data_IF_552866820375
#
_entry.id   IF_552866820375
#
_cell.length_a   1.000
_cell.length_b   1.000
_cell.length_c   1.000
_cell.angle_alpha   90.00
_cell.angle_beta   90.00
_cell.angle_gamma   90.00
#
_symmetry.space_group_name_H-M   'P 1'
#
loop_
_entity.id
_entity.type
_entity.pdbx_description
1 polymer ?
#
# COMPACT_ATOMS: atom_id res chain seq x y z
N UNK A 1 24.60 -2.03 -0.73
CA UNK A 1 24.43 -2.29 0.71
C UNK A 1 24.63 -0.59 0.89
N UNK A 2 23.25 0.15 1.02
CA UNK A 2 23.58 1.54 1.39
C UNK A 2 23.41 1.47 3.35
N UNK A 3 24.79 2.33 3.53
CA UNK A 3 24.39 2.41 5.16
C UNK A 3 23.38 2.26 5.80
N UNK A 4 22.13 3.54 5.15
CA UNK A 4 21.10 3.80 5.71
C UNK A 4 20.00 2.47 6.15
N UNK A 5 20.50 1.79 5.54
CA UNK A 5 19.43 0.15 4.81
C UNK A 5 19.93 -0.32 6.15
N UNK A 6 21.52 -0.44 6.36
CA UNK A 6 21.73 -1.65 7.31
C UNK A 6 21.36 -0.76 9.02
N UNK A 7 21.28 0.68 9.01
CA UNK A 7 20.54 1.21 10.08
C UNK A 7 19.46 1.03 10.39
N UNK A 8 18.67 1.06 9.42
CA UNK A 8 17.10 0.47 9.53
C UNK A 8 16.74 -0.96 9.63
N UNK A 9 17.35 -1.51 9.30
CA UNK A 9 16.98 -3.49 9.61
C UNK A 9 17.68 -3.00 11.12
N UNK A 10 18.82 -2.81 11.55
CA UNK A 10 19.12 -2.80 13.07
C UNK A 10 18.23 -2.60 13.75
N UNK A 11 17.72 -1.24 13.08
CA UNK A 11 16.95 -0.48 14.54
C UNK A 11 15.07 -1.09 14.63
N UNK A 12 14.74 -1.92 13.64
CA UNK A 12 13.70 -2.75 13.39
C UNK A 12 13.77 -3.92 14.56
N UNK A 13 15.08 -4.63 14.25
CA UNK A 13 15.58 -5.89 14.65
C UNK A 13 15.62 -5.79 16.37
N UNK A 14 16.05 -4.62 16.43
CA UNK A 14 16.41 -3.82 18.18
C UNK A 14 14.96 -3.55 18.92
N UNK A 15 14.17 -2.93 17.59
CA UNK A 15 12.69 -3.05 18.36
C UNK A 15 12.15 -4.26 18.72
N UNK A 16 12.37 -5.27 17.84
CA UNK A 16 11.15 -6.17 17.73
C UNK A 16 11.86 -7.45 18.62
N UNK A 17 13.18 -6.97 19.19
CA UNK A 17 13.98 -8.05 19.68
C UNK A 17 13.93 -7.36 21.32
N UNK A 18 14.12 -6.47 21.21
CA UNK A 18 14.31 -5.35 22.73
C UNK A 18 12.54 -5.35 23.28
N UNK A 19 11.17 -6.12 22.77
CA UNK A 19 9.87 -6.03 23.38
C UNK A 19 10.53 -7.52 24.48
N UNK A 20 10.77 -6.95 26.29
CA UNK A 20 10.18 -8.24 26.84
C UNK A 20 8.68 -8.75 26.41
N UNK A 21 8.15 -9.58 26.53
CA UNK A 21 6.04 -9.93 26.34
C UNK A 21 6.17 -9.65 27.38
N UNK A 22 5.70 -8.21 27.22
CA UNK A 22 4.57 -7.64 27.88
C UNK A 22 3.24 -8.19 27.65
N UNK A 23 3.10 -8.26 28.95
CA UNK A 23 1.64 -9.61 29.01
C UNK A 23 0.78 -9.13 28.10
N UNK A 24 0.25 -7.83 27.65
CA UNK A 24 -0.48 -7.46 26.67
C UNK A 24 -0.57 -8.04 25.35
N UNK A 25 1.26 -8.10 24.96
CA UNK A 25 1.46 -8.44 23.66
C UNK A 25 0.91 -10.12 23.22
N UNK A 26 -0.23 -10.36 23.39
CA UNK A 26 -0.62 -11.71 22.90
C UNK A 26 -0.01 -12.59 21.22
N UNK A 27 1.14 -13.34 22.02
CA UNK A 27 1.78 -14.11 20.89
C UNK A 27 0.47 -14.69 21.11
N UNK A 28 0.06 -15.06 19.99
CA UNK A 28 -1.02 -15.92 19.53
C UNK A 28 -0.74 -17.50 20.01
N UNK A 29 -1.17 -17.64 21.24
CA UNK A 29 -1.21 -18.69 22.14
C UNK A 29 -2.04 -19.86 21.58
N UNK A 30 -2.86 -19.25 19.91
CA UNK A 30 -3.52 -20.13 19.46
C UNK A 30 -2.75 -21.42 18.67
N UNK A 31 -2.88 -22.47 18.56
CA UNK A 31 -2.01 -23.19 17.89
C UNK A 31 -1.95 -22.99 16.26
N UNK A 32 -0.53 -23.58 15.32
CA UNK A 32 -0.53 -23.40 14.26
C UNK A 32 -1.53 -23.79 13.40
N UNK A 33 -2.17 -24.69 13.73
CA UNK A 33 -3.42 -24.92 13.24
C UNK A 33 -4.54 -24.33 12.51
N UNK A 34 -4.96 -23.17 13.81
CA UNK A 34 -6.01 -22.25 13.90
C UNK A 34 -5.69 -20.97 13.13
N UNK A 35 -4.65 -20.67 13.44
CA UNK A 35 -3.81 -20.09 12.38
C UNK A 35 -3.49 -19.83 10.84
N UNK A 36 -3.51 -21.52 10.75
CA UNK A 36 -3.36 -21.95 9.39
C UNK A 36 -4.78 -21.56 9.09
N UNK A 37 -5.70 -22.29 9.47
CA UNK A 37 -7.30 -22.26 9.10
C UNK A 37 -7.56 -20.85 8.71
N UNK A 38 -7.29 -20.18 9.34
CA UNK A 38 -7.81 -18.55 9.09
C UNK A 38 -6.80 -17.58 7.84
N UNK A 39 -5.90 -18.21 7.76
CA UNK A 39 -4.58 -17.57 6.41
C UNK A 39 -4.92 -18.20 5.05
N UNK A 40 -5.70 -19.59 5.59
CA UNK A 40 -5.88 -20.06 4.28
C UNK A 40 -7.02 -19.31 3.47
N UNK A 41 -8.24 -19.09 4.53
CA UNK A 41 -9.59 -18.50 4.19
C UNK A 41 -8.59 -16.66 3.77
N UNK A 42 -7.94 -16.30 4.43
CA UNK A 42 -7.73 -14.79 4.24
C UNK A 42 -7.11 -14.60 2.82
N UNK A 43 -6.27 -15.43 2.53
CA UNK A 43 -4.97 -15.26 1.26
C UNK A 43 -5.54 -16.36 0.45
N UNK A 44 -6.31 -17.05 0.60
CA UNK A 44 -6.21 -18.38 -0.40
C UNK A 44 -5.15 -19.24 -1.12
N UNK A 45 -4.18 -19.51 0.43
CA UNK A 45 -3.35 -20.09 0.12
C UNK A 45 -3.51 -21.37 0.47
N UNK A 46 -2.60 -22.36 -0.05
CA UNK A 46 -2.80 -24.13 0.15
C UNK A 46 -2.19 -24.43 2.01
N UNK A 47 -2.43 -25.40 2.31
CA UNK A 47 -1.90 -25.19 3.88
C UNK A 47 -0.44 -25.88 3.91
N UNK A 48 -0.08 -26.56 3.09
CA UNK A 48 1.74 -26.47 3.44
C UNK A 48 2.09 -24.46 3.05
N UNK A 49 1.47 -24.22 2.42
CA UNK A 49 2.46 -22.50 1.87
C UNK A 49 2.39 -21.80 2.92
N UNK A 50 0.89 -21.85 3.66
CA UNK A 50 0.58 -21.32 4.87
C UNK A 50 1.09 -21.36 6.12
N UNK A 51 1.38 -22.66 6.88
CA UNK A 51 2.26 -22.77 7.65
C UNK A 51 3.95 -22.62 7.33
N UNK A 52 4.42 -22.90 6.43
CA UNK A 52 5.84 -22.06 5.96
C UNK A 52 5.60 -20.40 5.79
N UNK A 53 4.50 -19.96 5.65
CA UNK A 53 4.36 -18.40 5.57
C UNK A 53 4.30 -17.66 7.08
N UNK A 54 3.14 -18.28 7.79
CA UNK A 54 2.98 -18.17 9.12
C UNK A 54 4.47 -18.32 9.66
N UNK A 55 5.27 -19.51 9.94
CA UNK A 55 6.94 -19.53 10.29
C UNK A 55 7.70 -18.44 9.96
N UNK A 56 7.55 -18.59 8.77
CA UNK A 56 8.46 -17.06 8.36
C UNK A 56 8.11 -15.71 8.59
N UNK A 57 7.05 -15.53 9.16
CA UNK A 57 6.50 -14.27 9.04
C UNK A 57 6.97 -14.04 11.23
N UNK A 58 6.89 -15.20 11.56
CA UNK A 58 6.88 -15.27 13.03
C UNK A 58 8.50 -14.96 13.31
N UNK A 59 9.31 -15.34 12.54
CA UNK A 59 11.11 -15.64 12.70
C UNK A 59 11.31 -14.63 12.14
N UNK A 60 10.67 -13.45 11.47
CA UNK A 60 11.10 -11.97 10.64
C UNK A 60 11.55 -11.46 11.95
N UNK A 61 12.58 -10.83 12.40
CA UNK A 61 12.48 -9.94 13.59
C UNK A 61 12.67 -8.50 12.66
N UNK A 62 12.85 -8.24 11.34
CA UNK A 62 12.63 -6.78 11.19
C UNK A 62 11.05 -6.60 10.13
N UNK A 63 10.19 -7.54 10.82
CA UNK A 63 8.74 -7.55 10.65
C UNK A 63 8.07 -6.20 11.07
N UNK A 64 7.27 -5.74 10.13
CA UNK A 64 6.39 -4.50 10.45
C UNK A 64 5.17 -4.79 11.61
N UNK A 65 5.47 -4.17 12.72
CA UNK A 65 4.43 -4.96 13.69
C UNK A 65 3.37 -3.67 13.88
N UNK A 66 2.22 -3.42 14.19
CA UNK A 66 1.13 -2.72 14.24
C UNK A 66 1.26 -2.32 15.89
N UNK A 67 0.96 -1.13 15.97
CA UNK A 67 1.21 -0.72 17.36
C UNK A 67 -0.35 -0.74 18.10
N UNK A 68 -0.35 -1.00 19.81
CA UNK A 68 -1.63 -1.30 20.16
C UNK A 68 -2.33 -0.46 19.71
N UNK A 69 -2.09 0.79 19.73
CA UNK A 69 -3.21 1.90 19.40
C UNK A 69 -3.84 1.64 18.38
N UNK A 70 -2.74 1.38 17.25
CA UNK A 70 -3.19 1.63 15.65
C UNK A 70 -4.38 0.42 15.74
N UNK A 71 -4.33 -0.91 15.98
CA UNK A 71 -4.71 -2.24 16.51
C UNK A 71 -5.74 -1.96 17.01
N UNK A 72 -6.30 -1.22 17.89
CA UNK A 72 -7.34 -0.98 18.61
C UNK A 72 -8.52 -0.49 17.84
N UNK A 73 -7.71 0.68 17.05
CA UNK A 73 -8.76 1.36 16.45
C UNK A 73 -9.25 1.02 14.88
N UNK A 74 -9.08 -0.18 14.44
CA UNK A 74 -9.18 -1.01 13.39
C UNK A 74 -9.69 -2.44 13.69
N UNK A 75 -9.22 -2.82 14.86
CA UNK A 75 -9.44 -3.92 15.44
C UNK A 75 -11.33 -4.45 14.92
N UNK A 76 -11.98 -3.72 15.03
CA UNK A 76 -13.99 -3.77 15.04
C UNK A 76 -13.67 -4.44 13.35
N UNK A 77 -13.47 -3.35 13.16
CA UNK A 77 -13.59 -3.83 11.17
C UNK A 77 -13.04 -5.13 11.02
N UNK A 78 -11.55 -5.13 11.22
CA UNK A 78 -10.47 -6.20 10.84
C UNK A 78 -10.69 -7.74 11.13
N UNK A 79 -11.42 -7.48 12.54
CA UNK A 79 -11.78 -9.07 13.60
C UNK A 79 -13.31 -9.28 12.70
N UNK A 80 -13.86 -8.27 11.97
CA UNK A 80 -14.82 -8.35 11.43
C UNK A 80 -14.63 -9.09 10.35
N UNK A 81 -13.71 -8.96 9.35
CA UNK A 81 -13.01 -9.77 7.91
C UNK A 81 -12.75 -10.39 8.48
N UNK A 82 -12.40 -11.39 9.48
CA UNK A 82 -11.95 -12.30 9.83
C UNK A 82 -10.24 -12.64 9.97
N UNK A 83 -10.02 -10.96 9.77
CA UNK A 83 -8.50 -10.92 10.61
C UNK A 83 -7.98 -10.99 11.87
N UNK A 84 -6.94 -11.33 12.60
CA UNK A 84 -5.91 -10.97 13.67
C UNK A 84 -4.90 -10.19 13.20
N UNK A 85 -4.46 -9.73 14.55
CA UNK A 85 -3.54 -8.71 14.29
C UNK A 85 -2.36 -8.99 13.36
N UNK A 86 -1.99 -10.23 13.31
CA UNK A 86 -0.70 -10.98 12.89
C UNK A 86 -1.05 -11.15 11.47
N UNK A 87 -2.35 -11.43 11.04
CA UNK A 87 -2.50 -12.03 9.63
C UNK A 87 -2.76 -10.73 9.39
N UNK A 88 -3.29 -9.54 9.72
CA UNK A 88 -3.06 -7.97 9.19
C UNK A 88 -1.32 -7.38 9.41
N UNK A 89 -0.67 -7.39 9.92
CA UNK A 89 0.68 -7.24 9.79
C UNK A 89 1.22 -8.05 8.26
N UNK A 90 1.18 -9.46 8.56
CA UNK A 90 1.23 -9.70 7.16
C UNK A 90 0.88 -9.77 5.67
N UNK A 91 -0.38 -9.14 5.79
CA UNK A 91 -1.01 -7.99 4.81
C UNK A 91 -0.37 -7.15 4.53
N UNK A 92 -0.14 -6.37 5.48
CA UNK A 92 0.30 -4.86 5.04
C UNK A 92 1.76 -5.13 5.01
N UNK A 93 2.71 -6.03 5.21
CA UNK A 93 3.83 -6.45 4.85
C UNK A 93 3.90 -6.90 2.97
N UNK A 94 3.36 -7.84 2.94
CA UNK A 94 2.81 -8.00 1.21
C UNK A 94 2.13 -6.91 0.32
N UNK A 95 1.25 -6.01 1.02
CA UNK A 95 0.74 -4.34 0.23
C UNK A 95 2.35 -3.67 -0.05
N UNK A 96 3.57 -4.00 1.09
CA UNK A 96 4.47 -2.69 0.88
C UNK A 96 5.63 -3.64 0.08
N UNK A 97 5.59 -4.86 0.10
CA UNK A 97 6.74 -5.64 -0.86
C UNK A 97 5.85 -5.57 -2.54
N UNK A 98 4.97 -5.76 -2.22
CA UNK A 98 3.88 -4.70 -3.85
C UNK A 98 4.46 -3.92 -3.96
N UNK A 99 4.10 -2.98 -3.20
CA UNK A 99 4.41 -1.25 -3.89
C UNK A 99 5.94 -1.17 -4.20
N UNK A 100 6.99 -1.83 -3.43
CA UNK A 100 8.50 -1.35 -3.94
C UNK A 100 8.90 -2.18 -4.80
N UNK A 101 7.94 -3.09 -5.65
CA UNK A 101 8.50 -3.70 -6.67
C UNK A 101 8.04 -2.74 -7.59
N UNK A 102 8.97 -2.10 -8.50
CA UNK A 102 8.33 -1.20 -9.87
C UNK A 102 7.89 -1.84 -10.95
N UNK A 103 6.31 -1.11 -10.57
CA UNK A 103 5.56 -1.46 -12.05
C UNK A 103 5.74 -2.95 -12.52
N UNK A 104 5.30 -4.09 -11.76
CA UNK A 104 4.09 -5.02 -12.42
C UNK A 104 2.90 -4.19 -12.93
N UNK A 105 3.08 -4.22 -14.12
CA UNK A 105 1.70 -3.93 -14.93
C UNK A 105 0.33 -4.51 -14.08
N UNK A 106 -1.17 -3.72 -13.83
CA UNK A 106 -1.96 -4.62 -13.50
C UNK A 106 -2.54 -5.85 -14.07
N UNK A 107 -2.65 -6.64 -13.49
CA UNK A 107 -2.44 -8.29 -14.65
C UNK A 107 -3.74 -8.00 -15.15
N UNK A 108 -4.28 -7.54 -16.40
CA UNK A 108 -5.00 -7.47 -17.28
C UNK A 108 -5.87 -8.92 -16.93
N UNK A 109 -6.80 -9.41 -16.19
CA UNK A 109 -7.17 -10.43 -16.26
C UNK A 109 -8.37 -10.23 -17.56
N UNK A 110 -7.88 -11.21 -18.21
CA UNK A 110 -8.45 -11.67 -19.51
C UNK A 110 -9.70 -11.75 -19.85
N UNK A 111 -10.04 -11.81 -18.61
CA UNK A 111 -11.68 -12.08 -18.09
C UNK A 111 -12.67 -10.91 -17.89
N UNK A 112 -11.96 -9.58 -17.85
CA UNK A 112 -12.83 -8.73 -17.65
C UNK A 112 -11.99 -7.27 -18.21
N UNK A 113 -12.50 -6.68 -19.14
CA UNK A 113 -11.83 -5.87 -19.67
C UNK A 113 -11.58 -4.61 -19.43
N UNK A 114 -10.45 -4.42 -18.25
CA UNK A 114 -10.40 -3.88 -17.65
C UNK A 114 -9.23 -2.94 -18.12
N UNK A 115 -9.74 -1.80 -18.89
CA UNK A 115 -9.05 -0.66 -19.57
C UNK A 115 -8.23 0.37 -18.27
N UNK A 116 -6.75 0.42 -18.47
CA UNK A 116 -5.95 1.15 -17.48
C UNK A 116 -6.23 1.67 -17.91
N UNK A 117 -6.51 3.37 -16.98
CA UNK A 117 -6.86 4.93 -16.96
C UNK A 117 -5.63 5.25 -16.51
N UNK A 118 -5.00 6.18 -16.90
CA UNK A 118 -3.40 6.45 -16.99
C UNK A 118 -4.35 8.35 -16.76
N UNK A 119 -4.01 9.21 -15.87
CA UNK A 119 -4.21 10.70 -15.52
C UNK A 119 -2.76 11.19 -15.76
N UNK A 120 -3.27 12.10 -17.15
CA UNK A 120 -1.51 13.23 -17.32
C UNK A 120 -2.06 14.56 -17.31
N UNK A 121 -1.66 14.85 -16.04
CA UNK A 121 -1.55 16.66 -15.58
C UNK A 121 -1.15 16.85 -17.18
N UNK A 122 -1.83 18.56 -17.03
CA UNK A 122 -1.93 19.42 -18.38
C UNK A 122 -1.32 20.75 -18.07
N UNK A 123 0.43 20.61 -17.67
CA UNK A 123 1.07 21.58 -17.79
C UNK A 123 1.99 21.65 -18.92
N UNK A 124 2.65 22.74 -18.89
CA UNK A 124 3.81 23.64 -20.02
C UNK A 124 3.35 23.23 -21.39
N UNK A 125 4.57 22.34 -22.01
CA UNK A 125 4.47 21.94 -23.21
C UNK A 125 2.95 21.24 -23.87
N UNK A 126 2.52 20.68 -22.71
CA UNK A 126 1.17 19.24 -23.07
C UNK A 126 -0.07 20.01 -22.08
N UNK A 127 -0.45 21.68 -22.46
CA UNK A 127 -0.86 22.25 -21.90
C UNK A 127 -2.99 21.96 -22.47
N UNK A 128 -2.84 21.67 -23.66
CA UNK A 128 -4.01 21.25 -24.62
C UNK A 128 -4.02 19.36 -24.59
N UNK A 129 -5.15 19.12 -24.51
CA UNK A 129 -5.60 17.24 -25.01
C UNK A 129 -5.16 17.19 -26.58
N UNK A 130 -4.92 17.97 -27.06
CA UNK A 130 -4.32 18.35 -28.54
C UNK A 130 -3.03 17.61 -28.55
N UNK A 131 -2.35 18.42 -27.57
CA UNK A 131 -1.08 17.92 -27.02
C UNK A 131 -0.85 16.95 -27.20
N UNK A 132 -1.50 16.60 -25.95
CA UNK A 132 -1.69 14.93 -25.43
C UNK A 132 -1.66 14.02 -26.75
N UNK A 133 -2.75 14.31 -27.62
CA UNK A 133 -2.78 13.48 -28.59
C UNK A 133 -1.74 13.12 -29.85
N UNK A 134 -0.96 14.33 -29.75
CA UNK A 134 -0.24 14.48 -31.05
C UNK A 134 1.53 13.77 -30.20
N UNK A 135 0.90 13.82 -28.79
CA UNK A 135 2.82 13.40 -28.39
C UNK A 135 2.40 12.07 -28.09
N UNK A 136 1.71 11.54 -27.75
CA UNK A 136 0.96 10.02 -27.63
C UNK A 136 0.59 9.64 -28.92
N UNK A 137 0.39 10.12 -30.14
CA UNK A 137 -0.13 9.16 -31.51
C UNK A 137 -1.39 8.54 -31.49
N UNK A 138 -2.21 9.23 -30.53
CA UNK A 138 -3.92 9.00 -30.26
C UNK A 138 -4.86 8.89 -31.35
N UNK A 139 -5.71 8.43 -31.86
CA UNK A 139 -6.38 8.24 -32.64
C UNK A 139 -7.84 9.66 -32.69
N UNK A 140 -8.05 9.75 -31.07
CA UNK A 140 -8.98 10.59 -30.60
C UNK A 140 -8.15 11.24 -29.18
N UNK A 141 -9.46 12.33 -29.09
CA UNK A 141 -8.71 13.43 -27.90
C UNK A 141 -8.88 12.78 -26.76
N UNK A 142 -7.98 12.67 -25.59
CA UNK A 142 -8.51 12.39 -24.27
C UNK A 142 -9.12 12.69 -23.93
N UNK A 143 -10.27 12.52 -22.85
CA UNK A 143 -11.45 12.97 -22.21
C UNK A 143 -10.56 13.85 -21.03
N UNK A 144 -10.97 15.15 -21.26
CA UNK A 144 -10.43 15.88 -20.30
C UNK A 144 -11.58 16.00 -18.84
N UNK A 145 -10.68 15.65 -18.02
CA UNK A 145 -10.83 15.50 -16.24
C UNK A 145 -10.43 16.82 -15.78
N UNK A 146 -11.64 17.46 -14.93
CA UNK A 146 -11.12 18.45 -14.25
C UNK A 146 -11.70 18.43 -13.16
N UNK A 147 -10.30 18.19 -11.86
CA UNK A 147 -10.11 18.00 -10.67
C UNK A 147 -10.24 19.28 -9.58
N UNK A 148 -11.26 19.25 -9.06
CA UNK A 148 -11.19 20.29 -8.05
C UNK A 148 -10.89 19.85 -6.46
N UNK A 149 -9.35 20.20 -6.39
CA UNK A 149 -9.05 19.64 -4.82
C UNK A 149 -9.58 20.67 -4.02
N UNK A 150 -10.80 19.93 -3.23
CA UNK A 150 -10.92 21.06 -1.45
C UNK A 150 -10.41 20.45 -0.82
N UNK A 151 -9.12 21.44 -1.02
CA UNK A 151 -8.02 21.22 0.62
C UNK A 151 -8.67 22.05 1.78
N UNK A 152 -9.31 21.29 2.95
CA UNK A 152 -9.72 22.32 3.82
C UNK A 152 -8.62 23.29 3.84
N UNK A 153 -9.23 24.79 3.86
CA UNK A 153 -8.75 26.03 4.24
C UNK A 153 -7.30 26.48 3.92
N UNK A 154 -6.81 26.53 2.72
CA UNK A 154 -5.81 27.45 2.30
C UNK A 154 -5.88 27.90 0.76
N UNK A 155 -6.98 28.69 0.86
CA UNK A 155 -6.79 29.53 -0.74
C UNK A 155 -5.54 30.01 -0.97
N UNK A 156 -5.01 28.98 -1.82
CA UNK A 156 -3.90 29.67 -3.19
C UNK A 156 -5.07 30.54 -4.24
N UNK A 157 -4.98 31.25 -4.05
CA UNK A 157 -5.31 32.52 -5.35
C UNK A 157 -3.95 32.18 -6.60
N UNK A 158 -4.16 31.46 -7.45
CA UNK A 158 -3.61 31.77 -8.29
C UNK A 158 -3.27 33.45 -8.78
N UNK A 159 -2.01 34.03 -8.91
CA UNK A 159 -1.72 35.28 -8.73
C UNK A 159 -2.06 35.41 -10.31
N UNK A 160 -3.21 35.81 -11.19
CA UNK A 160 -3.25 36.78 -11.98
C UNK A 160 -2.15 38.17 -11.89
N UNK A 161 -1.18 38.11 -12.35
CA UNK A 161 -0.61 39.50 -12.81
C UNK A 161 -0.22 40.13 -14.49
N UNK A 162 -2.38 40.05 -14.87
CA UNK A 162 -2.08 40.79 -15.59
C UNK A 162 -1.50 42.09 -15.83
N UNK A 163 -1.27 42.39 -16.70
CA UNK A 163 -0.85 43.88 -17.50
C UNK A 163 0.39 43.68 -18.04
N UNK A 164 0.36 44.87 -19.24
CA UNK A 164 -0.05 45.03 -20.60
C UNK A 164 0.88 45.17 -21.23
N UNK A 165 0.24 44.83 -22.68
CA UNK A 165 0.66 45.51 -24.45
C UNK A 165 1.36 46.56 -24.70
N UNK A 166 2.20 46.72 -24.56
CA UNK A 166 2.93 47.80 -25.74
C UNK A 166 4.40 47.49 -26.15
#
# INVERSE_FOLDING_TARGET
MDDFTLQSELEAMAGNAGIPLSEDQEIPTEGIGTTMARWRKLFDMKPDDAVERIIEHRQNLTRLRVSNDHWETIRAEKENQGYDRESYEYELALQKKKALLPTLSPVVDETTGSTVTYFVELDGHLSTPQDVQKAAGMDYEPLKVAGSSVEDDRGVRPRYSDGPVN
#
